data_IF_951306200715
#
_entry.id   IF_951306200715
#
_cell.length_a   1.000
_cell.length_b   1.000
_cell.length_c   1.000
_cell.angle_alpha   90.00
_cell.angle_beta   90.00
_cell.angle_gamma   90.00
#
_symmetry.space_group_name_H-M   'P 1'
#
loop_
_entity.id
_entity.type
_entity.pdbx_description
1 polymer ?
#
# COMPACT_ATOMS: atom_id res chain seq x y z
N UNK A 1 9.88 35.27 6.07
CA UNK A 1 10.33 33.87 5.38
C UNK A 1 10.83 33.96 4.05
N UNK A 2 12.07 33.47 3.96
CA UNK A 2 13.05 33.89 2.63
C UNK A 2 11.95 32.72 1.48
N UNK A 3 11.87 33.47 0.31
CA UNK A 3 11.05 32.92 -0.35
C UNK A 3 11.26 31.64 -1.20
N UNK A 4 13.19 31.04 -1.43
CA UNK A 4 13.84 30.17 -1.32
C UNK A 4 12.90 29.16 -0.29
N UNK A 5 12.91 29.42 0.55
CA UNK A 5 12.51 28.34 1.65
C UNK A 5 11.46 27.43 1.89
N UNK A 6 10.24 28.99 1.56
CA UNK A 6 8.66 28.25 1.14
C UNK A 6 8.68 27.35 -0.30
N UNK A 7 9.19 27.89 -1.28
CA UNK A 7 9.74 26.61 -2.77
C UNK A 7 10.09 25.67 -1.72
N UNK A 8 11.19 25.52 -0.91
CA UNK A 8 11.47 24.11 -0.48
C UNK A 8 10.60 23.51 0.37
N UNK A 9 9.97 24.10 0.54
CA UNK A 9 8.79 23.27 2.13
C UNK A 9 7.50 22.72 1.32
N UNK A 10 7.56 23.35 -0.12
CA UNK A 10 6.19 23.21 -0.91
C UNK A 10 6.44 21.82 -1.65
N UNK A 11 7.76 21.95 -2.30
CA UNK A 11 8.27 21.02 -2.96
C UNK A 11 8.38 19.29 -2.06
N UNK A 12 9.05 19.52 -1.04
CA UNK A 12 8.50 18.70 -0.07
C UNK A 12 7.44 17.99 0.37
N UNK A 13 6.40 18.73 0.73
CA UNK A 13 5.41 18.41 0.87
C UNK A 13 4.35 17.88 -0.33
N UNK A 14 4.83 18.15 -1.49
CA UNK A 14 4.14 17.83 -2.60
C UNK A 14 4.54 16.71 -3.06
N UNK A 15 6.07 16.34 -2.53
CA UNK A 15 6.73 14.47 -2.66
C UNK A 15 5.96 13.49 -1.81
N UNK A 16 5.78 14.15 -0.58
CA UNK A 16 5.27 13.24 0.21
C UNK A 16 3.95 13.26 0.35
N UNK A 17 3.22 14.12 -0.60
CA UNK A 17 1.95 13.54 -0.62
C UNK A 17 1.40 12.39 -1.75
N UNK A 18 2.42 12.50 -2.84
CA UNK A 18 2.69 11.82 -3.91
C UNK A 18 3.10 10.56 -3.10
N UNK A 19 3.71 10.10 -2.38
CA UNK A 19 4.19 8.84 -1.79
C UNK A 19 3.62 8.51 -1.15
N UNK A 20 3.16 9.24 0.01
CA UNK A 20 1.14 8.59 0.28
C UNK A 20 0.32 7.93 -0.11
N UNK A 21 0.29 8.88 -0.99
CA UNK A 21 -0.56 8.44 -2.49
C UNK A 21 -0.73 7.24 -2.82
N UNK A 22 0.53 7.01 -3.51
CA UNK A 22 1.06 5.53 -3.90
C UNK A 22 0.58 4.92 -3.26
N UNK A 23 1.41 4.94 -2.20
CA UNK A 23 1.20 3.78 -0.65
C UNK A 23 -0.17 3.23 -0.27
N UNK A 24 -0.89 4.34 -0.40
CA UNK A 24 -2.61 3.87 -0.35
C UNK A 24 -3.09 3.60 -1.10
N UNK A 25 -2.77 3.91 -2.54
CA UNK A 25 -3.32 2.83 -3.40
C UNK A 25 -2.90 1.11 -3.19
N UNK A 26 -1.36 1.16 -3.11
CA UNK A 26 -0.97 -0.13 -3.22
C UNK A 26 -1.48 -0.75 -1.93
N UNK A 27 -1.62 -0.01 -0.69
CA UNK A 27 -1.96 -1.09 0.39
C UNK A 27 -3.94 -1.21 0.06
N UNK A 28 -4.63 -0.46 -0.33
CA UNK A 28 -6.09 -0.33 -1.18
C UNK A 28 -6.33 -1.87 -1.97
N UNK A 29 -4.93 -1.92 -2.55
CA UNK A 29 -5.06 -2.71 -3.54
C UNK A 29 -4.65 -3.88 -2.73
N UNK A 30 -3.68 -3.93 -1.86
CA UNK A 30 -3.29 -5.42 -1.13
C UNK A 30 -4.68 -6.11 -0.23
N UNK A 31 -5.79 -4.99 0.69
CA UNK A 31 -6.36 -4.95 1.19
C UNK A 31 -8.10 -5.44 -0.05
N UNK A 32 -8.30 -5.39 -0.88
CA UNK A 32 -8.56 -6.10 -1.84
C UNK A 32 -8.20 -7.66 -1.98
N UNK A 33 -7.13 -7.76 -2.43
CA UNK A 33 -7.00 -9.21 -2.58
C UNK A 33 -7.18 -9.85 -1.30
N UNK A 34 -6.68 -9.22 -0.03
CA UNK A 34 -6.91 -10.02 1.08
C UNK A 34 -8.37 -10.20 1.57
N UNK A 35 -9.05 -9.49 0.75
CA UNK A 35 -11.14 -9.99 1.11
C UNK A 35 -11.42 -11.09 0.52
N UNK A 36 -11.03 -11.22 -1.01
CA UNK A 36 -10.91 -12.27 -2.46
C UNK A 36 -10.27 -13.52 -1.51
N UNK A 37 -9.24 -13.64 -0.56
CA UNK A 37 -8.42 -14.80 -0.14
C UNK A 37 -9.48 -15.32 0.97
N UNK A 38 -9.96 -14.58 1.77
CA UNK A 38 -10.86 -14.60 3.20
C UNK A 38 -12.18 -15.37 2.33
N UNK A 39 -12.57 -15.05 1.49
CA UNK A 39 -14.01 -15.09 0.94
C UNK A 39 -13.99 -16.33 0.03
N UNK A 40 -12.46 -16.87 0.01
CA UNK A 40 -11.98 -18.13 -0.62
C UNK A 40 -12.48 -17.79 -2.20
N UNK A 41 -12.34 -16.96 -3.20
CA UNK A 41 -12.46 -16.26 -4.08
C UNK A 41 -11.74 -16.59 -4.27
N UNK A 42 -9.86 -16.35 -4.70
CA UNK A 42 -9.04 -16.48 -5.15
C UNK A 42 -7.58 -17.19 -4.14
N UNK A 43 -6.76 -17.95 -4.67
CA UNK A 43 -5.86 -18.64 -3.92
C UNK A 43 -5.07 -17.28 -3.54
N UNK A 44 -4.56 -17.95 -1.92
CA UNK A 44 -3.94 -17.34 -1.28
C UNK A 44 -2.39 -17.12 -2.28
N UNK A 45 -1.65 -17.78 -2.58
CA UNK A 45 -0.59 -17.91 -3.17
C UNK A 45 -0.58 -17.22 -4.77
N UNK A 46 -2.08 -17.17 -5.49
CA UNK A 46 -2.25 -16.28 -6.34
C UNK A 46 -2.24 -14.78 -6.39
N UNK A 47 -3.00 -14.82 -4.89
CA UNK A 47 -3.32 -13.28 -3.96
C UNK A 47 -1.86 -12.75 -3.84
N UNK A 48 -0.62 -13.49 -3.40
CA UNK A 48 0.58 -12.94 -2.97
C UNK A 48 1.41 -12.82 -4.18
N UNK A 49 1.29 -13.70 -5.55
CA UNK A 49 1.92 -13.28 -6.61
C UNK A 49 0.90 -11.97 -7.28
N UNK A 50 0.01 -11.39 -7.40
CA UNK A 50 -0.45 -10.43 -7.78
C UNK A 50 -0.45 -9.51 -6.87
N UNK A 51 -0.03 -9.55 -5.95
CA UNK A 51 0.40 -8.11 -4.30
C UNK A 51 1.89 -8.66 -5.33
N UNK A 52 2.35 -9.19 -5.61
CA UNK A 52 4.33 -8.85 -6.03
C UNK A 52 5.38 -9.35 -5.19
N UNK A 53 4.70 -10.44 -4.11
CA UNK A 53 5.09 -10.55 -2.46
C UNK A 53 5.10 -11.72 -2.43
N UNK A 54 5.79 -12.32 -1.63
CA UNK A 54 5.95 -13.56 -1.04
C UNK A 54 4.64 -14.23 -0.55
N UNK A 55 4.40 -15.36 -0.47
CA UNK A 55 3.53 -15.97 0.36
C UNK A 55 3.80 -15.81 2.00
N UNK A 56 4.93 -15.87 2.36
CA UNK A 56 4.99 -15.00 3.65
C UNK A 56 4.25 -13.55 4.29
N UNK A 57 4.94 -12.92 3.28
CA UNK A 57 4.67 -11.63 3.34
C UNK A 57 3.20 -11.42 3.31
N UNK A 58 2.29 -11.65 1.85
CA UNK A 58 1.02 -11.49 2.40
C UNK A 58 0.45 -12.10 3.32
N UNK A 59 0.57 -13.03 4.05
CA UNK A 59 0.35 -13.76 5.26
C UNK A 59 -0.04 -12.54 6.53
N UNK A 60 1.67 -12.23 6.19
CA UNK A 60 1.31 -11.03 7.73
C UNK A 60 0.65 -9.73 7.18
N UNK A 61 0.27 -9.27 5.91
CA UNK A 61 -0.38 -8.47 5.61
C UNK A 61 -1.97 -8.73 5.71
N UNK A 62 -2.17 -9.95 5.67
CA UNK A 62 -3.93 -10.51 6.27
C UNK A 62 -4.04 -10.34 7.55
N UNK A 63 -2.82 -10.78 8.63
CA UNK A 63 -3.12 -10.71 9.66
C UNK A 63 -3.31 -9.38 10.56
N UNK A 64 -2.23 -8.12 9.86
CA UNK A 64 -2.49 -6.83 10.09
C UNK A 64 -3.81 -6.39 9.68
N UNK A 65 -4.54 -7.10 8.66
CA UNK A 65 -5.45 -6.32 7.93
C UNK A 65 -6.97 -6.94 9.32
N UNK A 66 -6.63 -7.97 9.73
CA UNK A 66 -7.90 -8.87 10.78
C UNK A 66 -7.62 -7.79 11.96
N UNK A 67 -7.28 -6.75 12.36
CA UNK A 67 -6.82 -6.28 13.55
C UNK A 67 -7.57 -4.78 13.68
#
# INVERSE_FOLDING_TARGET
MCEALRELMKEEIEEELKKNHEQGIEQGRINQLIDLVMQNLLPIETAAQCAKMTLDEFKVAMDKNEN
#
